data_IF_181039730177
#
_entry.id   IF_181039730177
#
_cell.length_a   1.000
_cell.length_b   1.000
_cell.length_c   1.000
_cell.angle_alpha   90.00
_cell.angle_beta   90.00
_cell.angle_gamma   90.00
#
_symmetry.space_group_name_H-M   'P 1'
#
loop_
_entity.id
_entity.type
_entity.pdbx_description
1 polymer ?
#
# COMPACT_ATOMS: atom_id res chain seq x y z
N UNK A 1 15.94 10.07 30.90
CA UNK A 1 16.73 9.55 29.71
C UNK A 1 17.12 10.67 29.22
N UNK A 2 18.14 11.23 28.37
CA UNK A 2 18.49 12.01 27.18
C UNK A 2 18.93 11.34 26.19
N UNK A 3 19.13 12.15 24.89
CA UNK A 3 19.31 11.44 23.44
C UNK A 3 21.17 11.23 23.35
N UNK A 4 21.42 12.09 24.34
CA UNK A 4 23.24 11.63 24.67
C UNK A 4 23.39 9.96 25.45
N UNK A 5 22.85 10.39 26.16
CA UNK A 5 23.19 8.77 26.73
C UNK A 5 21.92 7.70 25.94
N UNK A 6 21.47 7.88 24.38
CA UNK A 6 20.91 6.77 23.82
C UNK A 6 22.20 6.42 22.80
N UNK A 7 23.07 7.53 22.39
CA UNK A 7 23.62 7.48 21.47
C UNK A 7 25.19 6.83 22.15
N UNK A 8 25.33 7.40 23.24
CA UNK A 8 26.43 6.71 24.06
C UNK A 8 26.34 4.93 24.24
N UNK A 9 25.22 4.62 24.25
CA UNK A 9 24.29 3.06 24.71
C UNK A 9 24.49 2.66 23.54
N UNK A 10 24.36 3.08 21.96
CA UNK A 10 24.67 2.41 20.73
C UNK A 10 26.16 2.23 20.92
N UNK A 11 26.74 3.44 20.71
CA UNK A 11 28.07 3.21 20.50
C UNK A 11 28.67 2.51 21.26
N UNK A 12 28.85 2.08 22.45
CA UNK A 12 29.54 1.06 23.60
C UNK A 12 28.09 -0.46 23.02
N UNK A 13 26.80 -0.56 22.78
CA UNK A 13 26.49 -1.95 21.57
C UNK A 13 26.95 -1.95 20.57
N UNK A 14 27.42 -1.04 19.79
CA UNK A 14 28.23 -2.05 18.97
C UNK A 14 29.69 -2.30 19.01
N UNK A 15 30.74 -1.78 19.80
CA UNK A 15 31.70 -1.98 20.24
C UNK A 15 31.96 -3.27 21.14
N UNK A 16 31.38 -3.66 22.09
CA UNK A 16 31.29 -4.36 23.69
C UNK A 16 32.45 -3.96 24.00
N UNK A 17 33.16 -2.54 23.70
CA UNK A 17 34.90 -1.80 24.59
C UNK A 17 34.40 -0.89 24.57
N UNK A 18 33.93 -0.31 26.06
CA UNK A 18 33.53 0.94 26.74
C UNK A 18 34.92 2.03 26.83
N UNK A 19 36.21 1.55 27.16
CA UNK A 19 37.68 1.93 26.75
C UNK A 19 37.56 2.68 24.82
N UNK A 20 37.12 2.42 24.30
CA UNK A 20 37.63 2.40 22.75
C UNK A 20 36.42 3.31 22.43
N UNK A 21 35.06 2.98 22.97
CA UNK A 21 33.68 4.10 22.73
C UNK A 21 34.09 5.35 23.12
N UNK A 22 34.72 5.38 24.65
CA UNK A 22 34.81 6.46 24.85
C UNK A 22 35.80 7.70 24.49
N UNK A 23 37.40 6.73 23.76
CA UNK A 23 37.77 7.30 22.77
C UNK A 23 37.26 8.17 21.42
N UNK A 24 36.24 7.30 20.74
CA UNK A 24 35.57 7.75 19.84
C UNK A 24 34.81 8.40 19.70
N UNK A 25 33.93 8.77 21.09
CA UNK A 25 33.07 9.89 21.11
C UNK A 25 33.98 11.15 22.06
N UNK A 26 35.18 10.85 22.43
CA UNK A 26 35.80 11.99 22.54
C UNK A 26 35.18 12.09 24.40
N UNK A 27 35.25 11.35 24.62
CA UNK A 27 34.63 11.65 26.27
C UNK A 27 35.91 10.72 27.15
N UNK A 28 35.25 11.10 28.95
CA UNK A 28 36.08 9.84 29.81
C UNK A 28 35.90 8.96 29.77
N UNK A 29 36.25 7.38 30.01
CA UNK A 29 35.88 6.42 29.97
C UNK A 29 34.52 6.40 31.58
N UNK A 30 35.21 7.34 32.37
CA UNK A 30 34.43 7.14 34.04
C UNK A 30 32.85 8.03 33.41
N UNK A 31 33.08 9.04 32.64
CA UNK A 31 31.83 9.84 32.23
C UNK A 31 30.55 8.74 31.31
N UNK A 32 31.18 7.74 30.25
CA UNK A 32 30.86 6.94 29.71
C UNK A 32 30.41 5.77 30.27
N UNK A 33 30.69 5.09 31.44
CA UNK A 33 30.13 4.43 31.97
C UNK A 33 29.42 4.93 33.17
N UNK A 34 28.72 6.20 33.37
CA UNK A 34 28.28 6.73 34.50
C UNK A 34 27.12 7.35 33.97
N UNK A 35 27.05 7.50 32.44
CA UNK A 35 26.00 7.89 31.63
C UNK A 35 25.22 6.37 31.57
N UNK A 36 26.10 5.33 31.27
CA UNK A 36 25.26 4.13 31.09
C UNK A 36 24.75 3.62 31.86
N UNK A 37 24.83 3.70 33.02
CA UNK A 37 24.69 3.13 34.63
C UNK A 37 23.24 4.14 35.23
N UNK A 38 23.69 4.92 34.57
CA UNK A 38 22.29 5.73 34.89
C UNK A 38 20.78 5.52 33.87
N UNK A 39 21.35 5.47 32.69
CA UNK A 39 20.81 4.86 31.59
C UNK A 39 19.70 3.39 32.12
N UNK A 40 20.41 2.76 32.37
CA UNK A 40 20.22 1.08 33.20
C UNK A 40 19.53 1.49 34.66
N UNK A 41 19.46 2.35 35.41
CA UNK A 41 18.84 2.67 36.56
C UNK A 41 17.72 3.26 36.16
N UNK A 42 17.41 4.20 35.13
CA UNK A 42 16.18 4.98 34.52
C UNK A 42 15.51 3.66 34.03
N UNK A 43 15.58 2.75 33.05
CA UNK A 43 15.07 1.88 32.80
C UNK A 43 14.51 0.35 33.61
N UNK A 44 15.50 0.24 34.53
CA UNK A 44 15.14 -0.76 35.68
C UNK A 44 15.96 -2.07 35.58
N UNK A 45 16.81 -2.09 33.91
CA UNK A 45 17.15 -3.41 33.53
C UNK A 45 18.52 -3.23 33.33
N UNK A 46 19.53 -4.58 33.26
CA UNK A 46 21.14 -4.19 32.88
C UNK A 46 20.74 -4.40 31.46
N UNK A 47 21.53 -3.07 30.68
CA UNK A 47 21.90 -3.92 29.56
C UNK A 47 23.14 -4.42 29.19
N UNK A 48 23.88 -4.13 30.00
CA UNK A 48 25.58 -4.56 29.57
C UNK A 48 25.82 -5.92 30.33
N UNK A 49 26.19 -6.69 30.46
CA UNK A 49 26.97 -7.89 31.91
C UNK A 49 28.25 -7.85 31.30
N UNK A 50 29.58 -8.12 32.16
CA UNK A 50 30.59 -8.79 32.45
C UNK A 50 30.60 -9.71 31.02
N UNK A 51 31.48 -9.63 30.41
CA UNK A 51 32.35 -10.79 29.52
C UNK A 51 33.88 -10.64 29.61
N UNK A 52 34.83 -11.71 30.43
CA UNK A 52 36.06 -11.42 30.38
C UNK A 52 36.83 -10.23 31.07
N UNK A 53 37.66 -9.29 30.04
CA UNK A 53 37.82 -8.65 30.57
C UNK A 53 36.77 -6.93 29.84
N UNK A 54 35.88 -7.48 29.03
CA UNK A 54 34.69 -6.74 28.44
C UNK A 54 33.82 -6.72 29.39
N UNK A 55 32.65 -6.06 28.04
CA UNK A 55 31.13 -6.09 28.23
C UNK A 55 30.68 -6.91 27.08
N UNK A 56 29.70 -7.31 27.45
CA UNK A 56 28.29 -8.07 25.92
C UNK A 56 27.16 -7.52 26.14
N UNK A 57 26.28 -7.35 25.28
CA UNK A 57 25.01 -7.16 25.50
C UNK A 57 23.88 -8.08 26.20
N UNK A 58 23.36 -8.12 27.35
CA UNK A 58 22.66 -9.06 27.70
C UNK A 58 20.92 -9.17 26.57
N UNK A 59 20.24 -9.81 27.05
CA UNK A 59 19.06 -10.40 26.27
C UNK A 59 18.36 -9.18 25.59
N UNK A 60 18.16 -7.78 27.20
CA UNK A 60 17.16 -6.65 27.29
C UNK A 60 18.23 -5.72 26.52
N UNK A 61 19.74 -5.88 26.29
CA UNK A 61 20.46 -4.36 25.81
C UNK A 61 20.36 -4.82 24.52
N UNK A 62 20.36 -6.20 23.76
CA UNK A 62 20.35 -6.36 22.43
C UNK A 62 18.78 -5.75 21.65
N UNK A 63 17.58 -6.38 22.23
CA UNK A 63 16.06 -5.81 22.09
C UNK A 63 16.34 -4.48 22.09
N UNK A 64 16.90 -3.43 23.13
CA UNK A 64 17.09 -2.27 23.27
C UNK A 64 17.40 -1.68 22.29
N UNK A 65 18.84 -1.94 21.91
CA UNK A 65 19.49 -1.82 21.34
C UNK A 65 19.35 -1.56 19.38
N UNK A 66 17.99 -2.57 19.24
CA UNK A 66 17.46 -2.86 17.93
C UNK A 66 16.89 -1.34 17.81
N UNK A 67 16.08 -1.45 18.85
CA UNK A 67 14.55 0.11 19.09
C UNK A 67 15.60 1.25 18.63
N UNK A 68 16.09 1.59 19.40
CA UNK A 68 16.78 2.99 19.74
C UNK A 68 17.71 3.20 18.80
N UNK A 69 18.16 2.17 17.79
CA UNK A 69 19.33 2.32 17.09
C UNK A 69 18.01 3.22 15.54
N UNK A 70 17.03 2.59 15.72
CA UNK A 70 15.92 2.97 14.69
C UNK A 70 15.23 4.19 14.81
N UNK A 71 15.16 4.69 16.59
CA UNK A 71 14.78 6.00 16.70
C UNK A 71 15.86 6.72 16.81
N UNK A 72 17.25 6.62 17.01
CA UNK A 72 17.92 7.85 17.60
C UNK A 72 18.22 8.33 15.27
N UNK A 73 18.34 6.94 14.50
CA UNK A 73 18.46 7.12 13.31
C UNK A 73 17.03 8.31 12.64
N UNK A 74 16.23 8.01 13.01
CA UNK A 74 14.72 8.61 12.46
C UNK A 74 15.11 10.19 13.40
N UNK A 75 15.90 10.60 14.15
CA UNK A 75 16.05 11.83 14.55
C UNK A 75 17.35 12.58 14.06
N UNK A 76 18.27 11.64 12.98
CA UNK A 76 19.51 11.92 12.43
C UNK A 76 19.46 12.32 11.20
N UNK A 77 18.11 11.57 10.29
CA UNK A 77 17.48 11.85 9.73
C UNK A 77 16.18 13.37 9.00
N UNK A 78 15.73 13.10 10.52
CA UNK A 78 14.95 14.76 10.64
C UNK A 78 15.63 15.82 10.63
N UNK A 79 16.98 15.76 11.14
CA UNK A 79 17.77 17.01 11.12
C UNK A 79 18.88 16.76 9.98
N UNK A 80 19.31 16.00 9.35
CA UNK A 80 20.01 15.84 7.86
C UNK A 80 18.61 16.60 6.92
N UNK A 81 17.76 16.13 7.05
CA UNK A 81 16.92 16.85 6.31
C UNK A 81 16.60 18.05 6.11
N UNK A 82 16.94 18.67 7.70
CA UNK A 82 16.71 20.39 7.70
C UNK A 82 17.89 21.22 7.30
N UNK A 83 18.92 20.73 7.22
CA UNK A 83 20.10 20.79 6.29
C UNK A 83 20.24 21.27 4.78
N UNK A 84 19.01 20.69 4.54
CA UNK A 84 19.39 20.25 2.78
C UNK A 84 17.77 20.94 2.55
N UNK A 85 16.92 21.68 3.22
CA UNK A 85 15.53 21.72 3.17
C UNK A 85 15.34 23.22 2.15
N UNK A 86 16.36 23.75 1.69
CA UNK A 86 15.85 25.12 1.29
C UNK A 86 15.95 24.59 -0.72
N UNK A 87 16.86 24.05 -0.84
CA UNK A 87 17.46 23.64 -2.65
C UNK A 87 16.96 22.66 -3.46
N UNK A 88 16.76 21.36 -2.84
CA UNK A 88 16.34 20.72 -2.86
C UNK A 88 14.80 20.38 -3.31
N UNK A 89 13.73 20.96 -2.37
CA UNK A 89 12.74 20.84 -1.87
C UNK A 89 11.54 21.14 -3.42
N UNK A 90 11.47 21.74 -4.23
CA UNK A 90 10.99 22.43 -5.04
C UNK A 90 11.06 21.28 -6.38
N UNK A 91 11.95 20.44 -6.53
CA UNK A 91 12.02 19.79 -7.75
C UNK A 91 11.53 18.13 -7.41
N UNK A 92 11.52 17.54 -6.30
CA UNK A 92 10.98 16.12 -5.91
C UNK A 92 9.16 16.44 -5.29
N UNK A 93 8.75 15.23 -5.93
CA UNK A 93 7.24 14.98 -5.43
C UNK A 93 7.18 13.61 -4.75
N UNK A 94 7.06 13.92 -3.45
CA UNK A 94 7.02 12.70 -2.63
C UNK A 94 5.54 12.11 -2.18
N UNK A 95 5.25 11.45 -2.53
CA UNK A 95 4.14 10.22 -2.63
C UNK A 95 4.29 9.16 -1.25
N UNK A 96 3.18 9.14 -0.42
CA UNK A 96 3.19 7.71 0.26
C UNK A 96 1.73 7.10 -0.41
N UNK A 97 2.47 5.85 -0.38
CA UNK A 97 1.17 5.26 -1.25
C UNK A 97 1.05 3.93 -0.61
N UNK A 98 -0.14 4.11 -0.02
CA UNK A 98 -0.86 2.97 1.29
C UNK A 98 -1.84 1.92 0.10
N UNK A 99 -2.42 2.80 -0.62
CA UNK A 99 -3.05 1.94 -1.19
C UNK A 99 -2.92 2.45 -3.08
N UNK A 100 -3.62 1.39 -4.02
CA UNK A 100 -3.79 1.79 -5.12
C UNK A 100 -2.23 1.98 -6.05
N UNK A 101 -1.15 1.83 -6.08
CA UNK A 101 0.29 1.42 -6.11
C UNK A 101 -0.06 1.80 -7.62
N UNK A 102 -0.43 0.46 -8.38
CA UNK A 102 -0.59 0.49 -9.78
C UNK A 102 -1.11 1.64 -10.54
N UNK A 103 -2.21 2.35 -10.11
CA UNK A 103 -2.56 3.72 -10.41
C UNK A 103 -1.56 4.83 -10.12
N UNK A 104 -0.96 5.34 -9.21
CA UNK A 104 0.36 5.64 -8.81
C UNK A 104 1.52 6.13 -9.65
N UNK A 105 1.36 4.20 -9.86
CA UNK A 105 2.56 4.08 -10.77
C UNK A 105 2.32 4.65 -12.20
N UNK A 106 1.19 3.71 -12.52
CA UNK A 106 1.24 4.65 -13.93
C UNK A 106 0.81 5.59 -14.01
N UNK A 107 0.11 6.29 -13.22
CA UNK A 107 0.20 8.16 -13.56
C UNK A 107 1.54 8.50 -13.51
N UNK A 108 2.38 8.07 -12.43
CA UNK A 108 3.87 8.69 -12.62
C UNK A 108 4.43 8.00 -14.12
N UNK A 109 4.41 7.16 -14.28
CA UNK A 109 5.09 6.78 -15.37
C UNK A 109 4.68 7.61 -16.81
N UNK A 110 3.37 7.90 -17.14
CA UNK A 110 2.99 9.07 -17.72
C UNK A 110 3.25 10.18 -17.70
N UNK A 111 3.31 11.02 -16.51
CA UNK A 111 3.27 12.10 -16.33
C UNK A 111 5.35 12.67 -16.43
N UNK A 112 5.96 11.50 -16.91
CA UNK A 112 7.65 11.35 -16.66
C UNK A 112 7.80 11.69 -18.18
N UNK A 113 6.91 11.17 -19.12
CA UNK A 113 6.96 11.13 -20.32
C UNK A 113 6.59 12.49 -21.12
N UNK A 114 5.70 13.40 -20.17
CA UNK A 114 5.31 14.68 -20.29
C UNK A 114 6.72 15.40 -19.67
N UNK A 115 6.93 15.43 -18.89
CA UNK A 115 8.04 15.84 -17.94
C UNK A 115 9.20 14.98 -17.52
N UNK A 116 10.22 15.19 -18.43
CA UNK A 116 11.60 14.38 -17.79
C UNK A 116 12.12 14.13 -16.90
N UNK A 117 12.12 15.43 -16.59
CA UNK A 117 12.93 16.36 -15.18
C UNK A 117 12.59 15.90 -14.24
N UNK A 118 11.20 15.89 -14.10
CA UNK A 118 10.25 15.24 -12.68
C UNK A 118 10.92 14.33 -12.05
N UNK A 119 11.09 14.92 -10.69
CA UNK A 119 11.65 13.56 -9.80
C UNK A 119 10.71 12.96 -8.73
N UNK A 120 10.58 11.97 -8.27
CA UNK A 120 9.48 11.12 -7.53
C UNK A 120 10.20 10.35 -6.44
N UNK A 121 9.86 10.66 -5.74
CA UNK A 121 10.30 9.57 -4.12
C UNK A 121 8.83 9.19 -3.29
N UNK A 122 8.67 7.56 -4.16
CA UNK A 122 7.66 6.94 -3.63
C UNK A 122 7.66 6.15 -2.63
N UNK A 123 7.13 6.09 -1.09
CA UNK A 123 6.90 5.67 -0.10
C UNK A 123 5.87 4.48 0.22
N UNK A 124 5.70 3.72 0.49
CA UNK A 124 4.62 2.75 1.31
C UNK A 124 4.85 2.23 2.62
N UNK A 125 4.05 2.89 3.76
CA UNK A 125 4.04 2.95 5.29
C UNK A 125 2.81 4.19 6.06
N UNK A 126 2.14 3.09 6.42
CA UNK A 126 0.86 3.28 7.25
C UNK A 126 1.65 4.82 8.10
N UNK A 127 2.74 4.24 8.72
CA UNK A 127 3.12 5.72 9.29
C UNK A 127 4.28 6.89 8.77
N UNK A 128 4.15 6.56 7.30
CA UNK A 128 5.10 7.29 6.96
C UNK A 128 4.51 8.86 6.88
N UNK A 129 3.56 9.58 6.80
CA UNK A 129 2.84 10.56 7.29
C UNK A 129 3.27 11.50 8.31
N UNK A 130 4.16 10.64 9.28
CA UNK A 130 3.76 10.78 10.30
C UNK A 130 5.34 11.80 10.88
N UNK A 131 5.99 10.59 9.96
CA UNK A 131 7.41 10.64 9.95
C UNK A 131 8.25 11.11 9.17
N UNK A 132 7.53 10.81 7.59
CA UNK A 132 8.27 11.66 6.65
C UNK A 132 7.52 12.77 5.80
N UNK A 133 7.52 14.44 5.69
CA UNK A 133 6.58 14.76 5.29
C UNK A 133 6.93 14.25 3.58
N UNK A 134 5.26 14.25 3.19
CA UNK A 134 4.91 13.81 1.86
C UNK A 134 4.13 14.60 1.57
N UNK A 135 4.23 15.09 -0.09
CA UNK A 135 3.28 15.68 -0.68
C UNK A 135 2.13 15.67 -0.98
N UNK A 136 1.90 13.85 -1.15
CA UNK A 136 1.10 13.49 -1.72
C UNK A 136 0.49 12.35 -0.84
N UNK A 137 -0.85 11.99 -0.57
CA UNK A 137 -0.86 10.67 0.31
C UNK A 137 -2.11 10.16 -0.36
N UNK A 138 -1.90 8.70 -0.77
CA UNK A 138 -2.95 7.46 -1.20
C UNK A 138 -3.12 6.54 -0.21
N UNK A 139 -3.96 6.43 0.23
CA UNK A 139 -4.69 5.60 1.35
C UNK A 139 -5.79 5.19 1.42
N UNK A 140 -6.20 3.81 1.92
CA UNK A 140 -7.37 3.17 2.46
C UNK A 140 -8.18 3.97 3.51
N UNK A 141 -9.44 4.35 3.12
CA UNK A 141 -9.66 5.65 4.71
C UNK A 141 -10.15 4.27 5.58
N UNK A 142 -10.21 4.82 6.91
CA UNK A 142 -10.60 4.12 8.05
C UNK A 142 -10.98 5.28 8.77
N UNK A 143 -13.01 4.71 8.96
CA UNK A 143 -13.75 5.94 9.29
C UNK A 143 -13.78 6.84 10.56
N UNK A 144 -12.35 6.26 11.35
CA UNK A 144 -12.03 7.72 12.34
C UNK A 144 -11.35 8.59 12.22
N UNK A 145 -10.63 8.55 10.69
CA UNK A 145 -9.58 9.75 10.53
C UNK A 145 -10.51 11.00 9.80
N UNK A 146 -9.93 12.00 10.77
CA UNK A 146 -10.55 13.51 9.67
C UNK A 146 -10.41 13.77 8.51
N UNK A 147 -11.31 13.35 7.25
CA UNK A 147 -10.62 13.43 5.76
C UNK A 147 -9.55 15.01 5.84
N UNK A 148 -8.61 14.74 5.00
CA UNK A 148 -7.53 15.73 4.74
C UNK A 148 -8.26 16.94 3.94
N UNK A 149 -8.55 18.29 4.51
CA UNK A 149 -9.02 19.08 3.60
C UNK A 149 -8.63 19.24 2.17
N UNK A 150 -9.39 18.90 1.59
CA UNK A 150 -9.59 18.92 0.30
C UNK A 150 -8.98 17.74 -0.50
N UNK A 151 -9.33 16.45 0.93
CA UNK A 151 -8.84 15.38 -0.11
C UNK A 151 -10.09 14.22 -1.19
N UNK A 152 -9.77 13.92 -1.99
CA UNK A 152 -10.81 13.27 -2.87
C UNK A 152 -10.98 11.82 -2.45
N UNK A 153 -12.76 11.49 -2.55
CA UNK A 153 -12.52 9.92 -2.09
C UNK A 153 -13.12 8.96 -3.19
N UNK A 154 -12.42 7.99 -3.43
CA UNK A 154 -13.10 7.37 -4.30
C UNK A 154 -13.79 6.00 -3.66
N UNK A 155 -14.58 4.93 -3.90
CA UNK A 155 -14.97 3.66 -3.32
C UNK A 155 -15.21 3.17 -4.73
N UNK A 156 -14.36 1.91 -4.00
CA UNK A 156 -13.81 0.59 -5.08
C UNK A 156 -14.35 -0.47 -4.24
N UNK A 157 -15.15 -1.45 -5.18
CA UNK A 157 -15.56 -2.70 -4.76
C UNK A 157 -14.42 -3.61 -4.64
N UNK A 158 -14.55 -4.58 -3.41
CA UNK A 158 -13.82 -5.83 -3.32
C UNK A 158 -14.47 -6.78 -4.29
N UNK A 159 -13.76 -7.66 -5.47
CA UNK A 159 -14.18 -8.34 -6.18
C UNK A 159 -13.86 -9.62 -5.35
N UNK A 160 -14.63 -11.31 -5.70
CA UNK A 160 -13.60 -12.38 -5.47
C UNK A 160 -13.16 -12.98 -7.08
N UNK A 161 -11.88 -13.05 -6.39
CA UNK A 161 -11.17 -14.04 -7.85
C UNK A 161 -11.03 -15.16 -7.52
N UNK A 162 -11.28 -15.99 -8.29
CA UNK A 162 -11.55 -17.69 -8.30
C UNK A 162 -10.95 -18.29 -9.19
N UNK A 163 -9.93 -19.48 -8.76
CA UNK A 163 -9.29 -20.12 -9.73
C UNK A 163 -10.50 -20.56 -10.99
N UNK A 164 -10.01 -20.23 -12.37
CA UNK A 164 -10.19 -20.73 -14.16
C UNK A 164 -10.38 -22.69 -13.74
N UNK A 165 -11.39 -23.31 -13.88
CA UNK A 165 -11.20 -24.56 -14.62
C UNK A 165 -11.00 -24.78 -15.48
N UNK A 166 -10.05 -25.70 -15.56
CA UNK A 166 -10.15 -26.16 -17.50
C UNK A 166 -10.82 -26.17 -18.23
N UNK A 167 -12.30 -26.17 -18.03
CA UNK A 167 -13.46 -26.22 -18.72
C UNK A 167 -13.99 -24.82 -19.31
N UNK A 168 -13.62 -23.59 -18.28
CA UNK A 168 -13.53 -22.00 -18.71
C UNK A 168 -13.22 -21.31 -19.62
N UNK A 169 -11.57 -22.00 -19.73
CA UNK A 169 -10.91 -21.81 -20.94
C UNK A 169 -11.62 -21.88 -22.29
N UNK A 170 -11.43 -23.63 -22.49
CA UNK A 170 -12.09 -24.22 -23.45
C UNK A 170 -13.72 -23.24 -23.93
N UNK A 171 -14.41 -22.59 -23.07
CA UNK A 171 -15.55 -21.92 -23.34
C UNK A 171 -15.41 -20.67 -23.78
N UNK A 172 -14.45 -19.78 -22.72
CA UNK A 172 -13.83 -19.01 -23.64
C UNK A 172 -13.27 -18.77 -24.95
N UNK A 173 -12.42 -19.84 -25.51
CA UNK A 173 -11.81 -19.63 -26.47
C UNK A 173 -12.76 -20.26 -27.44
N UNK A 174 -13.53 -21.30 -27.38
CA UNK A 174 -14.61 -21.34 -28.45
C UNK A 174 -15.61 -20.10 -28.62
N UNK A 175 -15.80 -19.41 -27.56
CA UNK A 175 -16.67 -17.88 -27.51
C UNK A 175 -15.91 -16.54 -28.32
N UNK A 176 -14.65 -16.85 -28.15
CA UNK A 176 -13.90 -15.49 -29.13
C UNK A 176 -13.46 -16.03 -30.54
N UNK A 177 -13.33 -17.33 -30.59
CA UNK A 177 -13.16 -17.64 -31.96
C UNK A 177 -14.49 -17.80 -32.90
N UNK A 178 -15.68 -17.28 -32.47
CA UNK A 178 -17.05 -17.40 -32.96
C UNK A 178 -17.20 -15.91 -33.01
N UNK A 179 -16.59 -15.03 -32.22
CA UNK A 179 -16.49 -13.53 -33.04
C UNK A 179 -15.34 -12.98 -33.93
N UNK A 180 -15.08 -14.07 -34.71
CA UNK A 180 -13.97 -13.13 -36.12
C UNK A 180 -15.34 -12.73 -36.87
N UNK A 181 -15.52 -11.47 -37.30
CA UNK A 181 -16.44 -10.78 -38.46
C UNK A 181 -16.03 -11.74 -39.37
N UNK A 182 -16.80 -12.32 -40.40
CA UNK A 182 -16.98 -12.56 -41.64
C UNK A 182 -16.72 -10.82 -42.23
N UNK A 183 -15.58 -10.71 -43.19
CA UNK A 183 -15.58 -10.07 -43.72
C UNK A 183 -16.28 -9.96 -45.35
N UNK A 184 -17.37 -9.04 -45.37
CA UNK A 184 -17.58 -8.53 -47.14
C UNK A 184 -19.49 -8.96 -47.65
N UNK A 185 -19.41 -7.31 -47.38
CA UNK A 185 -20.35 -6.87 -48.73
C UNK A 185 -20.56 -5.22 -48.11
N UNK A 186 -20.68 -4.87 -49.06
CA UNK A 186 -20.92 -3.17 -49.22
C UNK A 186 -22.20 -3.78 -49.56
N UNK A 187 -23.24 -2.87 -48.90
CA UNK A 187 -23.71 -1.90 -49.88
C UNK A 187 -24.03 -0.62 -49.21
N UNK A 188 -24.70 0.76 -49.61
CA UNK A 188 -25.77 1.94 -49.62
C UNK A 188 -26.57 2.36 -49.14
N UNK A 189 -26.43 3.28 -48.83
CA UNK A 189 -27.83 4.32 -48.45
C UNK A 189 -28.96 4.06 -47.70
N UNK A 190 -28.89 5.10 -46.55
CA UNK A 190 -30.50 5.51 -45.87
C UNK A 190 -30.15 6.07 -44.62
N UNK A 191 -30.49 7.46 -44.88
CA UNK A 191 -30.47 8.39 -43.60
C UNK A 191 -31.96 8.59 -42.94
N UNK A 192 -31.72 8.86 -41.68
CA UNK A 192 -32.85 8.45 -40.73
C UNK A 192 -32.39 9.11 -39.27
N UNK A 193 -33.21 10.12 -38.48
CA UNK A 193 -32.67 10.78 -37.74
C UNK A 193 -32.90 9.77 -36.18
N UNK A 194 -32.19 10.75 -35.42
CA UNK A 194 -31.80 10.37 -34.04
C UNK A 194 -33.44 10.25 -33.18
N UNK A 195 -34.00 9.66 -32.51
CA UNK A 195 -34.09 10.08 -31.05
C UNK A 195 -33.43 9.60 -29.72
N UNK A 196 -32.53 10.31 -29.20
CA UNK A 196 -31.78 10.49 -28.04
C UNK A 196 -32.72 9.86 -26.62
N UNK A 197 -32.33 8.95 -26.11
CA UNK A 197 -32.73 8.98 -24.43
C UNK A 197 -32.84 7.70 -23.94
N UNK A 198 -33.41 6.82 -24.57
CA UNK A 198 -33.83 5.39 -23.78
C UNK A 198 -32.93 4.23 -23.82
N UNK A 199 -31.33 4.52 -25.05
CA UNK A 199 -30.76 3.71 -25.40
C UNK A 199 -30.12 3.39 -23.98
N UNK A 200 -29.31 4.44 -23.37
CA UNK A 200 -28.79 4.51 -22.01
C UNK A 200 -28.87 3.74 -20.69
N UNK A 201 -30.62 4.27 -20.37
CA UNK A 201 -31.24 2.92 -19.30
C UNK A 201 -31.25 1.79 -19.14
N UNK A 202 -31.37 0.92 -20.67
CA UNK A 202 -31.47 -0.33 -21.11
C UNK A 202 -30.29 -1.00 -20.97
N UNK A 203 -29.34 -0.23 -21.15
CA UNK A 203 -27.96 -0.59 -21.70
C UNK A 203 -27.04 -0.80 -19.99
N UNK A 204 -27.67 0.06 -19.06
CA UNK A 204 -27.35 -0.06 -17.52
C UNK A 204 -27.98 -0.94 -17.13
N UNK A 205 -29.22 -0.84 -17.54
CA UNK A 205 -29.84 -2.30 -16.60
C UNK A 205 -29.69 -3.65 -17.06
N UNK A 206 -29.27 -4.11 -18.21
CA UNK A 206 -29.00 -5.30 -18.92
C UNK A 206 -27.27 -5.47 -18.80
N UNK A 207 -26.59 -4.40 -18.00
CA UNK A 207 -25.43 -4.49 -17.14
C UNK A 207 -25.07 -5.09 -15.81
N UNK A 208 -26.67 -4.03 -15.63
CA UNK A 208 -26.82 -4.78 -13.87
C UNK A 208 -27.22 -6.22 -13.70
N UNK A 209 -27.99 -6.89 -14.48
CA UNK A 209 -28.81 -8.01 -15.13
C UNK A 209 -27.52 -9.35 -15.16
N UNK A 210 -26.73 -8.87 -15.53
CA UNK A 210 -25.19 -9.85 -16.18
C UNK A 210 -24.41 -9.62 -14.84
N UNK A 211 -24.90 -9.17 -14.45
CA UNK A 211 -23.52 -8.83 -13.49
C UNK A 211 -24.10 -9.48 -12.10
N UNK A 212 -25.21 -9.58 -11.62
CA UNK A 212 -26.21 -10.69 -10.82
C UNK A 212 -25.53 -12.07 -11.16
N UNK A 213 -25.92 -12.23 -12.45
CA UNK A 213 -25.67 -13.49 -12.68
C UNK A 213 -23.97 -14.30 -12.64
N UNK A 214 -23.17 -13.65 -13.03
CA UNK A 214 -21.98 -13.33 -12.28
C UNK A 214 -21.51 -13.76 -10.99
N UNK A 215 -22.12 -13.25 -10.24
CA UNK A 215 -22.05 -13.11 -8.59
C UNK A 215 -21.94 -13.98 -7.77
N UNK A 216 -20.94 -14.80 -6.88
CA UNK A 216 -20.46 -15.25 -6.15
C UNK A 216 -21.03 -14.99 -4.89
N UNK A 217 -21.70 -16.06 -4.22
CA UNK A 217 -21.60 -16.01 -2.75
C UNK A 217 -20.33 -16.51 -2.10
N UNK A 218 -19.81 -15.99 -0.97
CA UNK A 218 -19.20 -16.48 -0.55
C UNK A 218 -19.15 -17.82 0.31
N UNK A 219 -20.29 -17.98 0.64
CA UNK A 219 -20.50 -19.44 1.07
C UNK A 219 -20.18 -20.59 -0.04
N UNK A 220 -20.21 -20.31 -1.46
CA UNK A 220 -19.57 -20.84 -2.13
C UNK A 220 -18.32 -21.73 -2.54
N UNK A 221 -17.59 -20.39 -1.56
CA UNK A 221 -16.03 -20.67 -1.95
C UNK A 221 -15.84 -20.85 -0.03
N UNK A 222 -16.54 -21.00 0.87
CA UNK A 222 -16.23 -20.95 2.30
C UNK A 222 -15.19 -21.85 2.64
N UNK A 223 -15.11 -23.28 2.10
CA UNK A 223 -14.37 -24.06 1.77
C UNK A 223 -12.91 -23.95 1.20
N UNK A 224 -12.99 -23.08 0.23
CA UNK A 224 -11.83 -23.08 -0.41
C UNK A 224 -10.37 -22.50 0.35
N UNK A 225 -8.88 -22.74 -0.37
CA UNK A 225 -7.99 -21.91 0.22
C UNK A 225 -7.79 -20.82 -0.18
N UNK A 226 -7.84 -20.02 0.72
CA UNK A 226 -7.61 -18.46 0.43
C UNK A 226 -6.15 -18.11 0.45
N UNK A 227 -6.08 -16.83 -0.55
CA UNK A 227 -4.87 -16.04 -0.69
C UNK A 227 -4.74 -14.79 -0.27
N UNK A 228 -4.37 -14.39 0.68
CA UNK A 228 -4.61 -13.39 1.41
C UNK A 228 -2.71 -12.30 1.75
N UNK A 229 -3.36 -10.84 1.74
CA UNK A 229 -2.27 -10.15 2.22
C UNK A 229 -2.08 -9.39 3.53
N UNK A 230 -1.14 -10.06 4.03
CA UNK A 230 -0.45 -9.63 5.35
C UNK A 230 -0.23 -8.57 5.32
N UNK A 231 0.17 -7.82 6.67
CA UNK A 231 0.57 -6.53 6.92
C UNK A 231 -0.34 -5.50 6.23
N UNK A 232 -1.25 -5.56 5.07
CA UNK A 232 -2.03 -4.45 4.95
C UNK A 232 -3.59 -4.60 5.29
N UNK A 233 -3.42 -3.94 6.77
CA UNK A 233 -4.18 -4.64 7.96
C UNK A 233 -5.45 -3.96 7.61
N UNK A 234 -5.90 -2.60 6.92
CA UNK A 234 -7.08 -2.34 6.26
C UNK A 234 -7.74 -3.48 5.07
N UNK A 235 -6.83 -3.82 4.47
CA UNK A 235 -8.01 -4.30 3.26
C UNK A 235 -8.29 -6.05 3.80
N UNK A 236 -7.43 -6.81 4.43
CA UNK A 236 -7.31 -7.75 5.01
C UNK A 236 -8.45 -7.53 6.50
N UNK A 237 -8.38 -6.90 7.08
CA UNK A 237 -9.10 -6.41 8.11
C UNK A 237 -10.48 -6.33 7.82
N UNK A 238 -10.96 -5.44 6.62
CA UNK A 238 -11.67 -5.45 6.43
C UNK A 238 -12.99 -6.70 5.41
N UNK A 239 -12.08 -7.81 4.69
CA UNK A 239 -12.18 -8.70 4.23
C UNK A 239 -13.07 -10.13 5.43
N UNK A 240 -11.91 -10.40 5.91
CA UNK A 240 -11.90 -10.93 7.50
C UNK A 240 -13.22 -10.59 8.30
N UNK A 241 -13.05 -9.14 8.59
CA UNK A 241 -14.56 -8.78 9.67
C UNK A 241 -15.47 -8.96 8.69
N UNK A 242 -15.78 -8.84 7.13
CA UNK A 242 -16.93 -9.20 6.45
C UNK A 242 -17.30 -10.77 6.30
N UNK A 243 -16.55 -11.27 6.49
CA UNK A 243 -16.62 -12.99 6.64
C UNK A 243 -17.02 -13.34 7.87
N UNK A 244 -16.40 -12.92 8.82
CA UNK A 244 -16.60 -13.19 10.38
C UNK A 244 -18.44 -13.02 10.39
N UNK A 245 -18.81 -11.91 9.61
CA UNK A 245 -20.12 -11.52 9.78
C UNK A 245 -21.38 -12.47 9.20
N UNK A 246 -20.98 -12.85 8.53
CA UNK A 246 -21.06 -14.27 7.54
C UNK A 246 -21.04 -15.69 8.58
N UNK A 247 -20.46 -15.88 9.41
CA UNK A 247 -20.48 -16.90 10.11
C UNK A 247 -19.30 -17.80 9.90
N UNK A 248 -18.07 -17.29 8.87
CA UNK A 248 -17.17 -18.21 8.52
C UNK A 248 -15.82 -17.42 8.66
N UNK A 249 -14.99 -18.06 8.60
CA UNK A 249 -13.57 -17.63 8.54
C UNK A 249 -12.81 -18.09 7.87
N UNK A 250 -12.35 -17.59 6.70
CA UNK A 250 -11.55 -18.12 5.61
C UNK A 250 -9.81 -19.16 5.93
N UNK A 251 -10.16 -20.17 5.46
CA UNK A 251 -9.05 -20.95 5.51
C UNK A 251 -8.12 -20.28 4.53
N UNK A 252 -7.02 -19.61 5.49
CA UNK A 252 -5.49 -19.24 4.71
C UNK A 252 -4.80 -20.35 3.98
N UNK A 253 -4.98 -20.13 2.48
CA UNK A 253 -3.73 -21.54 2.35
C UNK A 253 -2.25 -20.64 1.76
N UNK A 254 -2.39 -19.57 1.93
CA UNK A 254 -1.11 -18.78 1.21
C UNK A 254 -1.36 -17.06 2.02
N UNK A 255 0.04 -16.39 2.31
CA UNK A 255 -0.14 -14.80 2.84
C UNK A 255 1.07 -14.54 2.84
N UNK A 256 1.40 -13.33 2.31
CA UNK A 256 2.55 -12.57 1.76
C UNK A 256 2.05 -11.16 2.21
N UNK A 257 3.07 -10.57 2.87
CA UNK A 257 3.02 -9.26 3.30
C UNK A 257 3.48 -8.55 1.84
N UNK A 258 3.62 -9.09 0.51
CA UNK A 258 4.25 -8.78 -0.94
C UNK A 258 3.12 -8.42 -1.47
N UNK A 259 2.21 -7.14 -2.03
CA UNK A 259 0.85 -7.43 -2.40
C UNK A 259 0.97 -8.02 -3.91
N UNK A 260 2.62 -8.13 -5.14
CA UNK A 260 2.98 -7.94 -6.01
C UNK A 260 2.65 -9.71 -5.66
N UNK A 261 3.39 -10.36 -5.00
CA UNK A 261 3.35 -11.75 -4.35
C UNK A 261 2.17 -12.78 -4.45
N UNK A 262 0.98 -11.70 -3.61
CA UNK A 262 -0.18 -11.99 -3.49
C UNK A 262 -1.18 -12.34 -4.98
N UNK A 263 -0.83 -10.97 -5.96
CA UNK A 263 -1.53 -10.90 -7.44
C UNK A 263 -1.07 -11.83 -7.94
N UNK A 264 0.13 -12.37 -7.99
CA UNK A 264 0.55 -13.40 -8.63
C UNK A 264 0.16 -14.64 -8.60
N UNK A 265 -0.07 -14.91 -7.36
CA UNK A 265 -0.32 -16.30 -6.51
C UNK A 265 -1.84 -16.47 -6.89
N UNK A 266 -2.94 -15.55 -7.20
CA UNK A 266 -4.06 -15.56 -7.59
C UNK A 266 -4.39 -15.75 -8.99
N UNK A 267 -3.49 -14.79 -9.57
CA UNK A 267 -4.01 -14.80 -11.12
C UNK A 267 -3.24 -15.93 -11.82
N UNK A 268 -2.80 -17.33 -11.10
CA UNK A 268 -1.84 -17.94 -11.39
C UNK A 268 -2.98 -19.23 -10.99
N UNK A 269 -4.02 -18.78 -10.44
CA UNK A 269 -5.33 -19.72 -9.60
C UNK A 269 -4.83 -20.68 -8.94
N UNK A 270 -3.63 -20.11 -7.52
CA UNK A 270 -3.64 -20.91 -6.91
C UNK A 270 -4.38 -21.08 -5.82
N UNK A 271 -5.57 -20.37 -5.28
CA UNK A 271 -6.77 -20.21 -4.20
C UNK A 271 -7.52 -18.98 -4.57
N UNK A 272 -8.70 -18.69 -4.07
CA UNK A 272 -9.46 -17.95 -3.61
C UNK A 272 -9.09 -16.28 -3.57
N UNK A 273 -9.37 -15.50 -3.92
CA UNK A 273 -8.24 -14.04 -3.44
C UNK A 273 -9.45 -12.92 -3.15
N UNK A 274 -9.37 -11.58 -2.77
CA UNK A 274 -9.90 -10.92 -2.83
C UNK A 274 -9.28 -9.39 -3.36
N UNK A 275 -9.86 -8.89 -4.35
CA UNK A 275 -9.47 -8.44 -5.11
C UNK A 275 -10.10 -6.67 -5.44
N UNK A 276 -9.58 -5.57 -5.03
CA UNK A 276 -9.67 -4.41 -5.36
C UNK A 276 -9.90 -4.33 -7.05
N UNK A 277 -11.47 -3.74 -7.86
CA UNK A 277 -11.89 -3.59 -8.94
C UNK A 277 -10.91 -2.91 -9.45
N UNK A 278 -10.34 -1.30 -9.05
CA UNK A 278 -9.45 -0.78 -9.64
C UNK A 278 -8.35 -0.80 -9.66
N UNK A 279 -7.98 -1.15 -8.52
CA UNK A 279 -6.66 -0.59 -7.97
C UNK A 279 -5.32 -1.59 -8.13
N UNK A 280 -5.58 -2.76 -8.25
CA UNK A 280 -4.58 -3.62 -8.70
C UNK A 280 -4.52 -4.34 -9.90
N UNK A 281 -5.04 -3.39 -11.09
CA UNK A 281 -4.55 -3.60 -12.09
C UNK A 281 -5.66 -5.38 -12.90
N UNK A 282 -4.78 -5.20 -14.15
CA UNK A 282 -5.38 -6.92 -14.51
C UNK A 282 -5.08 -8.13 -14.05
N UNK A 283 -5.86 -9.21 -13.76
CA UNK A 283 -5.83 -10.14 -13.17
C UNK A 283 -4.98 -11.52 -14.40
N UNK A 284 -4.37 -11.98 -13.59
CA UNK A 284 -3.94 -13.15 -14.38
C UNK A 284 -4.73 -14.36 -15.13
N UNK A 285 -4.46 -14.65 -16.13
CA UNK A 285 -5.35 -16.09 -16.94
C UNK A 285 -5.73 -17.55 -16.37
N UNK A 286 -5.26 -17.72 -15.21
CA UNK A 286 -5.35 -19.00 -13.78
C UNK A 286 -6.89 -18.13 -12.96
N UNK A 287 -7.03 -16.88 -13.43
CA UNK A 287 -8.51 -16.79 -12.16
C UNK A 287 -9.21 -15.67 -13.15
N UNK A 288 -10.75 -15.61 -12.30
CA UNK A 288 -11.53 -14.56 -12.98
C UNK A 288 -11.76 -13.96 -11.79
N UNK A 289 -12.74 -12.97 -12.24
CA UNK A 289 -13.55 -11.93 -11.39
C UNK A 289 -14.22 -12.01 -11.38
N UNK A 290 -15.16 -12.35 -10.04
CA UNK A 290 -16.62 -12.01 -9.76
C UNK A 290 -16.77 -11.47 -8.83
N UNK A 291 -18.05 -10.49 -8.98
CA UNK A 291 -18.99 -9.62 -7.83
C UNK A 291 -18.98 -10.73 -6.81
N UNK A 292 -18.66 -9.71 -5.22
CA UNK A 292 -19.28 -10.45 -3.97
C UNK A 292 -20.74 -10.61 -4.05
N UNK A 293 -21.86 -11.31 -3.91
CA UNK A 293 -23.49 -11.04 -3.86
C UNK A 293 -23.46 -10.51 -2.37
N UNK A 294 -22.72 -10.95 -1.45
CA UNK A 294 -22.85 -10.43 0.15
C UNK A 294 -22.46 -8.92 0.24
N UNK A 295 -23.29 -7.46 1.01
CA UNK A 295 -22.74 -6.63 1.21
C UNK A 295 -22.01 -6.28 2.06
N UNK A 296 -21.26 -5.00 1.76
CA UNK A 296 -20.10 -4.68 2.70
C UNK A 296 -18.38 -4.74 2.24
N UNK A 297 -18.09 -5.28 0.93
CA UNK A 297 -17.02 -5.36 0.40
C UNK A 297 -16.86 -4.34 -0.59
N UNK A 298 -16.68 -3.27 0.35
CA UNK A 298 -16.65 -2.13 -0.38
C UNK A 298 -15.52 -1.28 0.29
N UNK A 299 -14.42 -0.57 -0.03
CA UNK A 299 -13.58 0.23 0.74
C UNK A 299 -13.30 1.82 -0.02
N UNK A 300 -13.03 2.43 0.77
CA UNK A 300 -12.91 3.99 0.48
C UNK A 300 -11.48 4.19 0.30
N UNK A 301 -10.77 4.86 -0.96
CA UNK A 301 -9.35 5.49 -1.44
C UNK A 301 -9.70 6.77 -1.37
N UNK A 302 -8.31 7.22 -0.25
CA UNK A 302 -8.60 8.68 -0.28
C UNK A 302 -7.57 9.05 -0.75
N UNK A 303 -7.20 9.95 -1.57
CA UNK A 303 -6.10 10.85 -2.46
C UNK A 303 -6.26 12.44 -2.06
N UNK A 304 -5.13 12.57 -1.26
CA UNK A 304 -5.14 13.54 -0.40
C UNK A 304 -3.78 14.41 -0.70
N UNK A 305 -3.88 15.75 -0.69
CA UNK A 305 -2.92 16.73 -1.10
C UNK A 305 -1.95 17.28 0.91
N UNK A 306 -0.98 16.59 0.79
CA UNK A 306 -0.59 17.11 2.55
C UNK A 306 -0.30 18.46 2.44
N UNK A 307 -0.27 18.95 3.49
CA UNK A 307 0.41 20.32 4.08
C UNK A 307 1.90 20.37 4.52
N UNK A 308 2.11 19.26 4.74
CA UNK A 308 3.71 19.12 5.46
C UNK A 308 4.91 19.25 4.55
N UNK A 309 4.56 19.16 3.04
CA UNK A 309 5.64 19.05 1.87
C UNK A 309 6.07 20.78 1.81
N UNK A 310 5.29 22.24 2.15
CA UNK A 310 5.24 23.34 2.00
C UNK A 310 4.91 23.58 0.36
N UNK A 311 5.38 24.89 -0.44
CA UNK A 311 4.78 25.10 -1.68
C UNK A 311 5.92 24.23 -2.78
N UNK A 312 5.46 23.56 -3.03
CA UNK A 312 5.81 22.05 -4.06
C UNK A 312 4.94 22.59 -5.54
N UNK A 313 5.34 23.58 -6.05
CA UNK A 313 4.33 23.59 -7.43
C UNK A 313 4.36 22.51 -8.50
N UNK A 314 5.24 21.60 -8.91
CA UNK A 314 5.01 20.33 -9.74
C UNK A 314 4.53 19.42 -8.44
N UNK A 315 4.05 19.31 -6.97
CA UNK A 315 3.35 18.62 -6.69
C UNK A 315 1.87 18.89 -6.44
N UNK A 316 1.73 20.23 -6.75
CA UNK A 316 0.45 20.57 -6.83
C UNK A 316 -0.31 19.94 -8.18
N UNK A 317 0.86 20.40 -9.55
CA UNK A 317 0.15 19.96 -10.85
C UNK A 317 0.42 18.34 -10.69
N UNK A 318 0.92 18.07 -10.21
CA UNK A 318 0.75 16.15 -10.36
C UNK A 318 -0.72 15.86 -9.83
N UNK A 319 -0.85 16.46 -8.25
CA UNK A 319 -1.86 15.92 -7.96
C UNK A 319 -3.09 16.04 -8.61
N UNK A 320 -3.07 17.28 -9.25
CA UNK A 320 -4.31 17.53 -10.24
C UNK A 320 -4.42 16.30 -11.41
N UNK A 321 -2.67 16.12 -11.83
CA UNK A 321 -3.31 14.86 -13.07
C UNK A 321 -3.64 13.76 -12.11
N UNK A 322 -3.43 13.38 -11.11
CA UNK A 322 -3.59 12.29 -10.35
C UNK A 322 -4.93 11.98 -10.07
N UNK A 323 -5.34 12.64 -9.93
CA UNK A 323 -7.40 12.62 -9.39
C UNK A 323 -7.64 13.05 -10.81
N UNK A 324 -7.47 13.27 -12.07
CA UNK A 324 -8.09 13.02 -13.48
C UNK A 324 -7.62 11.25 -13.77
N UNK A 325 -6.72 10.86 -13.47
CA UNK A 325 -5.86 9.60 -13.92
C UNK A 325 -7.07 8.38 -12.65
N UNK A 326 -7.52 8.93 -11.48
CA UNK A 326 -8.17 8.14 -10.39
C UNK A 326 -9.97 8.53 -10.93
N UNK A 327 -10.27 9.55 -10.84
CA UNK A 327 -11.59 10.13 -12.54
C UNK A 327 -11.61 8.68 -13.28
N UNK A 328 -10.24 9.03 -14.11
CA UNK A 328 -10.99 8.26 -15.22
C UNK A 328 -11.40 6.56 -15.22
N UNK A 329 -10.29 6.22 -14.14
CA UNK A 329 -10.32 4.77 -14.03
C UNK A 329 -11.64 3.91 -12.98
N UNK A 330 -12.50 5.22 -12.32
CA UNK A 330 -14.05 5.19 -11.93
C UNK A 330 -14.26 5.58 -12.98
N UNK A 331 -14.64 6.05 -14.00
CA UNK A 331 -15.40 7.04 -15.04
C UNK A 331 -16.60 8.07 -14.55
N UNK A 332 -15.53 8.81 -13.44
CA UNK A 332 -16.90 10.02 -13.19
C UNK A 332 -16.56 10.69 -14.18
#
# INVERSE_FOLDING_TARGET
MELLQLRYFLEVAESEHVTHSAQKLRVSQPSLTQAISRLERELGVQLFEPEGRGIRLTEAGRFYSKRIAKAVGEIDSATSELARFDEERSSIVRINVVSASNIVVDAVAEWRAQHPAAKFQIVSSETASIIEPCDIEVRMQTGKTPEAKGARLFKERIMLAVPTTNGDEAEERALRETKEPDAGFRDNQGKGERPGGEERDIAASDALANERDEAISLAQVQNSGFIMLAGSRNISNLCLSQCAKLGFRPTIAFESDNPSVVRKMIGLGLGVGFWPEHSWGELGAGARLAPILEPGFVRTIEVARTRHGGSNEQADKFYSFLLQRFEARWNI
#
